data_IF_089465183192
#
_entry.id   IF_089465183192
#
_cell.length_a   1.000
_cell.length_b   1.000
_cell.length_c   1.000
_cell.angle_alpha   90.00
_cell.angle_beta   90.00
_cell.angle_gamma   90.00
#
_symmetry.space_group_name_H-M   'P 1'
#
loop_
_entity.id
_entity.type
_entity.pdbx_description
1 polymer ?
#
# COMPACT_ATOMS: atom_id res chain seq x y z
N UNK A 1 1.15 5.41 -9.18
CA UNK A 1 -0.50 5.05 -8.51
C UNK A 1 -0.50 3.56 -7.48
N UNK A 2 -1.13 3.43 -6.50
CA UNK A 2 -1.43 2.09 -5.74
C UNK A 2 -2.17 2.20 -4.88
N UNK A 3 -3.37 1.55 -5.53
CA UNK A 3 -4.71 1.13 -4.30
C UNK A 3 -4.21 -0.35 -3.55
N UNK A 4 -4.91 -0.08 -2.34
CA UNK A 4 -4.49 -1.25 -1.32
C UNK A 4 -5.45 -1.05 0.16
N UNK A 5 -6.08 -2.15 -0.79
CA UNK A 5 -7.47 -2.13 0.78
C UNK A 5 -7.68 -3.42 1.15
N UNK A 6 -7.28 -3.42 2.66
CA UNK A 6 -7.36 -3.96 3.48
C UNK A 6 -8.59 -4.06 4.84
N UNK A 7 -8.88 -4.95 5.71
CA UNK A 7 -9.66 -4.93 6.47
C UNK A 7 -9.23 -3.95 7.57
N UNK A 8 -10.07 -3.20 8.44
CA UNK A 8 -9.63 -1.75 9.19
C UNK A 8 -9.56 -2.51 10.40
N UNK A 9 -7.55 -3.25 10.75
CA UNK A 9 -7.40 -3.53 11.84
C UNK A 9 -5.98 -2.94 12.35
N UNK A 10 -5.75 -2.64 13.30
CA UNK A 10 -4.80 -2.50 13.98
C UNK A 10 -3.15 -2.29 13.18
N UNK A 11 -2.14 -1.34 13.01
CA UNK A 11 -0.75 -1.81 12.49
C UNK A 11 -0.73 -1.79 10.70
N UNK A 12 -2.44 -1.93 9.97
CA UNK A 12 -1.92 -2.00 8.37
C UNK A 12 -1.03 -1.17 8.01
N UNK A 13 -0.97 0.50 8.11
CA UNK A 13 -0.30 1.61 7.44
C UNK A 13 0.29 1.45 8.09
N UNK A 14 1.08 0.95 9.33
CA UNK A 14 2.42 1.20 9.48
C UNK A 14 3.40 -0.12 8.87
N UNK A 15 2.92 -1.31 8.81
CA UNK A 15 3.42 -2.56 7.48
C UNK A 15 3.65 -1.71 6.47
N UNK A 16 2.58 -0.98 5.64
CA UNK A 16 2.92 -0.10 4.33
C UNK A 16 4.38 0.51 4.37
N UNK A 17 4.07 1.55 5.21
CA UNK A 17 5.04 2.06 5.40
C UNK A 17 7.16 2.13 5.75
N UNK A 18 6.52 0.47 5.99
CA UNK A 18 8.00 -0.23 6.02
C UNK A 18 8.36 -0.64 5.42
N UNK A 19 7.18 -1.66 3.94
CA UNK A 19 7.57 -1.95 3.19
C UNK A 19 8.24 -0.96 2.36
N UNK A 20 7.97 0.69 2.27
CA UNK A 20 8.29 1.38 1.41
C UNK A 20 9.73 1.60 2.10
N UNK A 21 9.98 2.10 3.10
CA UNK A 21 11.00 2.55 4.00
C UNK A 21 12.34 1.22 3.71
N UNK A 22 11.79 0.37 3.75
CA UNK A 22 13.08 -0.64 3.74
C UNK A 22 13.23 -1.21 2.21
N UNK A 23 12.65 -0.56 1.06
CA UNK A 23 12.79 -0.61 -0.11
C UNK A 23 13.68 1.07 -0.76
N UNK A 24 13.72 1.86 0.16
CA UNK A 24 14.22 3.55 -0.05
C UNK A 24 13.10 4.09 -0.87
N UNK A 25 12.03 3.94 -0.93
CA UNK A 25 11.43 4.52 -2.17
C UNK A 25 10.09 5.53 -1.68
N UNK A 26 10.49 6.76 -1.92
CA UNK A 26 9.80 7.81 -0.87
C UNK A 26 8.27 7.85 -1.92
N UNK A 27 7.16 8.12 -1.06
CA UNK A 27 5.73 8.74 -0.79
C UNK A 27 5.50 9.95 -1.42
N UNK A 28 5.10 9.98 -2.72
CA UNK A 28 4.47 11.51 -3.08
C UNK A 28 3.65 12.16 -2.58
N UNK A 29 2.32 10.97 -2.29
CA UNK A 29 0.90 11.67 -1.61
C UNK A 29 0.58 10.02 -1.06
N UNK A 30 -0.07 10.16 -0.32
CA UNK A 30 -1.11 9.22 0.51
C UNK A 30 -2.02 9.39 0.67
N UNK A 31 -3.33 9.19 0.35
CA UNK A 31 -4.94 9.07 0.98
C UNK A 31 -5.68 7.49 1.21
N UNK A 32 -5.87 7.78 2.29
CA UNK A 32 -6.60 6.47 3.30
C UNK A 32 -7.87 7.31 3.47
N UNK A 33 -8.88 6.02 3.17
CA UNK A 33 -10.22 6.41 4.14
C UNK A 33 -10.56 4.92 4.54
N UNK A 34 -11.53 4.82 5.69
CA UNK A 34 -11.70 3.69 6.46
C UNK A 34 -13.06 3.49 6.49
N UNK A 35 -13.96 2.30 6.55
CA UNK A 35 -15.25 1.93 7.21
C UNK A 35 -15.16 1.39 8.06
N UNK A 36 -16.08 1.25 9.02
CA UNK A 36 -15.90 -0.15 10.59
C UNK A 36 -15.45 -1.32 10.07
N UNK A 37 -15.46 -2.04 8.61
CA UNK A 37 -14.80 -3.14 8.49
C UNK A 37 -13.77 -3.13 7.39
N UNK A 38 -13.61 -2.28 6.69
CA UNK A 38 -12.07 -1.77 5.60
C UNK A 38 -11.61 -0.51 5.60
N UNK A 39 -10.55 -0.73 5.10
CA UNK A 39 -9.74 0.74 5.12
C UNK A 39 -8.87 0.46 2.95
N UNK A 40 -9.23 1.67 2.56
CA UNK A 40 -8.55 1.79 1.00
C UNK A 40 -7.34 2.30 1.43
N UNK A 41 -6.30 2.54 0.84
CA UNK A 41 -5.25 3.94 0.59
C UNK A 41 -4.95 3.51 -0.68
N UNK A 42 -5.33 4.91 -0.83
CA UNK A 42 -3.96 5.12 -2.32
C UNK A 42 -2.95 5.68 -2.23
N UNK A 43 -1.92 5.53 -2.95
CA UNK A 43 -0.05 6.00 -2.97
C UNK A 43 0.11 6.40 -3.93
N UNK A 44 0.66 7.39 -4.49
CA UNK A 44 1.46 7.95 -5.44
C UNK A 44 2.64 7.92 -4.99
N UNK A 45 3.80 7.22 -5.91
CA UNK A 45 4.78 7.32 -5.81
C UNK A 45 5.42 7.06 -7.28
N UNK A 46 6.74 7.61 -7.47
CA UNK A 46 7.76 7.89 -8.38
C UNK A 46 8.61 6.64 -8.05
N UNK A 47 8.42 5.77 -9.17
CA UNK A 47 9.28 4.24 -9.13
C UNK A 47 9.27 3.09 -10.45
N UNK A 48 10.17 2.79 -10.71
CA UNK A 48 9.86 1.62 -12.15
C UNK A 48 9.28 0.90 -11.96
N UNK A 49 9.08 0.31 -13.15
CA UNK A 49 8.10 -1.07 -13.23
C UNK A 49 8.29 -2.42 -12.04
N UNK A 50 9.84 -2.68 -11.96
CA UNK A 50 10.48 -3.73 -11.18
C UNK A 50 9.47 -3.43 -9.67
N UNK A 51 10.04 -2.34 -9.31
CA UNK A 51 10.00 -1.77 -7.86
C UNK A 51 8.70 -1.43 -7.29
N UNK A 52 7.82 -1.35 -9.03
CA UNK A 52 6.62 -0.93 -8.93
C UNK A 52 5.68 -2.34 -8.29
N UNK A 53 6.24 -3.22 -9.21
CA UNK A 53 6.00 -5.00 -8.75
C UNK A 53 6.45 -5.74 -7.75
N UNK A 54 7.57 -5.18 -7.22
CA UNK A 54 7.68 -5.52 -5.86
C UNK A 54 6.66 -5.07 -4.49
N UNK A 55 6.73 -3.66 -4.27
CA UNK A 55 5.88 -3.31 -4.03
C UNK A 55 4.61 -3.66 -4.12
N UNK A 56 3.68 -3.70 -4.98
CA UNK A 56 2.70 -4.59 -5.53
C UNK A 56 2.32 -5.67 -4.16
N UNK A 57 3.55 -6.80 -4.68
CA UNK A 57 3.77 -7.96 -4.25
C UNK A 57 3.90 -7.80 -2.40
N UNK A 58 4.60 -7.26 -2.30
CA UNK A 58 4.83 -7.17 -0.52
C UNK A 58 4.00 -6.37 -0.29
N UNK A 59 3.03 -5.79 -0.42
CA UNK A 59 1.88 -4.75 0.31
C UNK A 59 0.60 -6.34 -0.16
N UNK A 60 0.50 -6.76 -1.01
CA UNK A 60 -0.60 -7.87 -1.15
C UNK A 60 -0.14 -8.73 -0.13
N UNK A 61 0.74 -9.18 0.42
CA UNK A 61 1.12 -10.11 1.20
C UNK A 61 1.16 -9.67 2.86
N UNK A 62 0.98 -8.37 3.35
CA UNK A 62 0.31 -7.94 4.28
C UNK A 62 -0.55 -8.33 5.19
N UNK A 63 -0.81 -8.98 6.19
CA UNK A 63 -2.38 -9.56 6.96
C UNK A 63 -2.80 -9.08 7.31
N UNK A 64 -4.10 -9.16 6.59
CA UNK A 64 -5.41 -8.36 6.58
C UNK A 64 -6.04 -7.68 5.05
N UNK A 65 -4.90 -7.88 4.37
CA UNK A 65 -5.27 -7.64 2.85
C UNK A 65 -5.84 -8.10 1.87
N UNK A 66 -7.12 -7.06 1.30
CA UNK A 66 -7.78 -7.51 0.64
C UNK A 66 -7.24 -7.60 -0.83
N UNK A 67 -6.78 -6.61 -1.05
CA UNK A 67 -6.51 -6.21 -3.15
C UNK A 67 -5.43 -5.26 -3.32
N UNK A 68 -4.88 -5.57 -3.33
CA UNK A 68 -3.87 -4.08 -4.15
C UNK A 68 -3.77 -4.35 -5.61
N UNK A 69 -3.35 -3.42 -6.57
CA UNK A 69 -3.69 -2.89 -7.49
C UNK A 69 -2.59 -1.94 -8.07
N UNK A 70 -2.09 -2.12 -9.24
CA UNK A 70 -1.43 -0.56 -9.48
C UNK A 70 -2.70 0.35 -10.44
N UNK A 71 -2.84 1.43 -10.19
CA UNK A 71 -3.02 2.24 -11.59
C UNK A 71 -2.38 3.08 -11.96
N UNK A 72 -2.63 2.83 -13.25
CA UNK A 72 -2.30 3.75 -14.30
C UNK A 72 -2.80 5.27 -14.75
#
# INVERSE_FOLDING_TARGET
RILHIHRNVPGVLSQINDIFRDRGINIDGQFLRTDPKVGYVVIDVTADEEQTTSLREAMAAIPGTLRTRVLY
#
